data_IF_544379328224
#
_entry.id   IF_544379328224
#
_cell.length_a   1.000
_cell.length_b   1.000
_cell.length_c   1.000
_cell.angle_alpha   90.00
_cell.angle_beta   90.00
_cell.angle_gamma   90.00
#
_symmetry.space_group_name_H-M   'P 1'
#
loop_
_entity.id
_entity.type
_entity.pdbx_description
1 polymer ?
#
# COMPACT_ATOMS: atom_id res chain seq x y z
N UNK A 1 4.49 -19.19 17.67
CA UNK A 1 3.18 -19.25 17.43
C UNK A 1 2.28 -18.71 16.86
N UNK A 2 1.67 -16.77 17.67
CA UNK A 2 0.78 -16.22 16.98
C UNK A 2 0.94 -15.34 15.80
N UNK A 3 2.22 -14.88 15.76
CA UNK A 3 2.77 -13.99 14.44
C UNK A 3 2.43 -14.29 12.89
N UNK A 4 2.34 -16.07 12.70
CA UNK A 4 1.82 -16.35 11.60
C UNK A 4 0.34 -16.50 10.92
N UNK A 5 -0.52 -15.64 11.44
CA UNK A 5 -1.88 -16.05 11.25
C UNK A 5 -2.41 -14.43 10.39
N UNK A 6 -1.28 -13.44 10.95
CA UNK A 6 -1.55 -11.93 10.49
C UNK A 6 -1.54 -11.73 9.10
N UNK A 7 -0.46 -12.26 8.56
CA UNK A 7 -0.67 -11.96 6.77
C UNK A 7 -1.70 -12.58 6.24
N UNK A 8 -1.75 -13.89 6.61
CA UNK A 8 -3.18 -14.55 5.64
C UNK A 8 -4.16 -14.33 6.09
N UNK A 9 -4.81 -13.45 7.28
CA UNK A 9 -5.71 -12.88 7.72
C UNK A 9 -5.96 -11.66 6.64
N UNK A 10 -4.91 -10.50 6.18
CA UNK A 10 -4.85 -9.44 5.16
C UNK A 10 -5.04 -10.18 3.92
N UNK A 11 -4.92 -11.43 3.77
CA UNK A 11 -4.95 -11.66 2.31
C UNK A 11 -5.94 -12.52 1.91
N UNK A 12 -6.63 -13.31 3.29
CA UNK A 12 -8.13 -13.46 3.38
C UNK A 12 -9.30 -12.33 2.84
N UNK A 13 -8.58 -11.66 4.00
CA UNK A 13 -9.74 -10.06 4.08
C UNK A 13 -9.70 -9.71 2.72
N UNK A 14 -8.65 -9.23 1.94
CA UNK A 14 -8.41 -8.74 0.56
C UNK A 14 -9.16 -9.57 -0.34
N UNK A 15 -8.92 -10.92 -0.31
CA UNK A 15 -10.00 -11.69 -1.29
C UNK A 15 -11.60 -11.39 -0.83
N UNK A 16 -12.09 -11.15 0.34
CA UNK A 16 -13.39 -11.04 0.44
C UNK A 16 -13.80 -9.82 0.07
N UNK A 17 -12.80 -8.90 0.64
CA UNK A 17 -13.19 -7.31 0.04
C UNK A 17 -13.64 -7.12 -1.68
N UNK A 18 -12.11 -7.78 -2.70
CA UNK A 18 -12.32 -8.38 -3.56
C UNK A 18 -14.00 -8.76 -4.48
N UNK A 19 -13.97 -9.91 -3.50
CA UNK A 19 -15.04 -10.36 -3.61
C UNK A 19 -16.67 -9.53 -3.74
N UNK A 20 -16.42 -8.80 -2.39
CA UNK A 20 -17.49 -8.03 -2.27
C UNK A 20 -17.78 -6.43 -3.46
N UNK A 21 -16.79 -5.79 -3.46
CA UNK A 21 -16.47 -4.98 -4.22
C UNK A 21 -17.33 -5.51 -6.01
N UNK A 22 -16.33 -6.89 -6.93
CA UNK A 22 -16.98 -7.69 -7.74
C UNK A 22 -18.69 -7.56 -7.78
N UNK A 23 -19.21 -8.24 -6.55
CA UNK A 23 -21.04 -8.23 -6.14
C UNK A 23 -21.55 -6.98 -6.45
N UNK A 24 -21.02 -5.76 -5.64
CA UNK A 24 -21.26 -4.33 -5.27
C UNK A 24 -21.51 -4.12 -7.15
N UNK A 25 -20.77 -4.06 -7.95
CA UNK A 25 -20.31 -4.05 -9.07
C UNK A 25 -21.65 -4.88 -9.98
N UNK A 26 -22.09 -5.86 -9.77
CA UNK A 26 -23.23 -6.64 -10.85
C UNK A 26 -24.33 -6.33 -9.98
N UNK A 27 -24.59 -5.72 -8.59
CA UNK A 27 -26.08 -6.07 -8.00
C UNK A 27 -26.28 -4.36 -8.15
N UNK A 28 -25.64 -3.75 -8.03
CA UNK A 28 -25.35 -1.62 -7.46
C UNK A 28 -25.14 -2.06 -6.40
N UNK A 29 -24.24 -0.95 -6.02
CA UNK A 29 -24.16 -0.41 -4.34
C UNK A 29 -25.41 -0.04 -3.53
N UNK A 30 -26.01 0.48 -4.61
CA UNK A 30 -27.80 0.98 -4.04
C UNK A 30 -28.25 0.08 -2.92
N UNK A 31 -27.87 -1.42 -3.19
CA UNK A 31 -28.40 -2.65 -2.08
C UNK A 31 -27.91 -2.23 -0.05
N UNK A 32 -26.57 -1.10 -0.35
CA UNK A 32 -25.93 -0.96 0.51
C UNK A 32 -26.80 -0.01 1.69
N UNK A 33 -27.80 1.06 0.78
CA UNK A 33 -28.90 1.68 1.62
C UNK A 33 -28.17 2.56 2.22
N UNK A 34 -26.54 3.15 2.03
CA UNK A 34 -25.81 3.93 3.11
C UNK A 34 -25.31 5.39 2.21
N UNK A 35 -25.57 6.46 2.58
CA UNK A 35 -25.74 7.92 1.78
C UNK A 35 -24.57 7.83 1.27
N UNK A 36 -23.52 7.02 0.38
CA UNK A 36 -22.54 7.95 0.25
C UNK A 36 -22.27 8.81 -0.94
N UNK A 37 -21.46 10.11 -0.89
CA UNK A 37 -21.17 11.08 -2.01
C UNK A 37 -21.16 10.55 -3.25
N UNK A 38 -20.42 9.71 -3.74
CA UNK A 38 -20.70 8.97 -5.26
C UNK A 38 -20.84 7.39 -5.22
N UNK A 39 -22.01 6.97 -5.13
CA UNK A 39 -22.25 5.36 -4.89
C UNK A 39 -21.76 4.66 -6.26
N UNK A 40 -21.44 5.42 -7.32
CA UNK A 40 -20.61 4.50 -9.00
C UNK A 40 -19.68 3.84 -8.42
N UNK A 41 -18.70 5.05 -7.27
CA UNK A 41 -17.24 4.56 -6.91
C UNK A 41 -17.47 3.03 -5.71
N UNK A 42 -17.94 3.10 -5.26
CA UNK A 42 -18.34 1.61 -3.99
C UNK A 42 -17.61 0.47 -4.85
N UNK A 43 -18.05 0.31 -6.07
CA UNK A 43 -17.43 -0.98 -6.25
C UNK A 43 -16.22 -1.33 -6.80
N UNK A 44 -15.88 -0.10 -7.07
CA UNK A 44 -14.07 0.03 -7.51
C UNK A 44 -13.37 0.68 -6.18
N UNK A 45 -13.47 1.21 -5.35
CA UNK A 45 -12.89 1.74 -4.24
C UNK A 45 -12.90 0.16 -3.54
N UNK A 46 -13.92 -0.55 -2.97
CA UNK A 46 -13.92 -1.90 -2.48
C UNK A 46 -13.23 -3.01 -2.86
N UNK A 47 -13.10 -3.44 -4.28
CA UNK A 47 -12.41 -3.96 -5.25
C UNK A 47 -10.83 -3.46 -5.38
N UNK A 48 -10.85 -2.72 -5.39
CA UNK A 48 -9.42 -1.83 -5.51
C UNK A 48 -8.63 -2.01 -3.60
N UNK A 49 -9.63 -1.76 -2.66
CA UNK A 49 -9.02 -2.20 -1.45
C UNK A 49 -8.44 -3.00 -0.78
N UNK A 50 -8.89 -4.62 -1.83
CA UNK A 50 -9.34 -5.55 -1.50
C UNK A 50 -8.32 -6.30 -2.27
N UNK A 51 -7.88 -5.87 -3.39
CA UNK A 51 -6.61 -5.75 -4.62
C UNK A 51 -5.92 -5.69 -3.63
N UNK A 52 -5.37 -4.52 -2.85
CA UNK A 52 -4.06 -4.02 -1.99
C UNK A 52 -4.07 -4.84 -1.05
N UNK A 53 -5.35 -5.13 -0.27
CA UNK A 53 -4.80 -5.85 0.99
C UNK A 53 -4.36 -7.04 0.64
N UNK A 54 -4.42 -7.86 -0.03
CA UNK A 54 -4.28 -8.86 -1.12
C UNK A 54 -2.85 -9.48 -1.24
N UNK A 55 -2.14 -7.94 -2.11
CA UNK A 55 -1.33 -7.90 -2.33
C UNK A 55 -0.33 -8.00 -1.17
N UNK A 56 -0.85 -6.94 0.15
CA UNK A 56 -0.19 -6.55 1.01
C UNK A 56 0.22 -8.04 1.97
N UNK A 57 -0.86 -8.87 1.83
CA UNK A 57 -0.26 -10.23 2.41
C UNK A 57 0.40 -11.25 1.60
N UNK A 58 -0.14 -11.43 0.27
CA UNK A 58 1.01 -12.04 -0.03
C UNK A 58 2.86 -11.50 -0.05
N UNK A 59 2.77 -10.26 -0.18
CA UNK A 59 4.44 -9.33 0.02
C UNK A 59 4.88 -10.02 1.70
N UNK A 60 4.04 -9.75 2.72
CA UNK A 60 4.34 -10.12 3.68
C UNK A 60 4.48 -11.42 4.31
N UNK A 61 3.67 -12.85 3.78
CA UNK A 61 4.63 -14.37 3.21
C UNK A 61 5.59 -14.25 2.98
N UNK A 62 5.70 -13.73 1.72
CA UNK A 62 6.94 -13.72 0.60
C UNK A 62 8.20 -13.13 1.88
N UNK A 63 7.99 -12.03 2.44
CA UNK A 63 9.16 -11.48 3.07
C UNK A 63 9.61 -12.29 4.43
N UNK A 64 8.57 -12.70 5.03
CA UNK A 64 8.97 -14.13 6.13
C UNK A 64 9.58 -15.38 5.62
N UNK A 65 9.31 -15.71 4.19
CA UNK A 65 10.16 -17.11 3.23
C UNK A 65 11.38 -16.01 2.89
N UNK A 66 11.44 -15.01 2.85
CA UNK A 66 13.14 -14.57 2.80
C UNK A 66 13.87 -14.47 3.95
N UNK A 67 13.42 -14.06 5.18
CA UNK A 67 13.58 -14.30 6.36
C UNK A 67 14.27 -15.53 6.57
N UNK A 68 13.75 -16.39 6.81
CA UNK A 68 13.82 -17.81 6.73
C UNK A 68 14.91 -18.06 6.15
N UNK A 69 15.72 -17.56 4.99
CA UNK A 69 16.61 -17.60 4.12
C UNK A 69 18.02 -16.91 4.63
N UNK A 70 17.48 -15.57 5.03
CA UNK A 70 18.30 -14.56 5.64
C UNK A 70 19.09 -15.55 6.90
N UNK A 71 18.20 -16.30 7.66
CA UNK A 71 19.18 -17.08 8.67
C UNK A 71 19.79 -17.85 8.62
N UNK A 72 19.69 -18.56 7.07
CA UNK A 72 20.67 -19.90 6.49
C UNK A 72 21.73 -19.08 5.66
N UNK A 73 21.65 -17.42 5.28
CA UNK A 73 22.84 -17.37 4.26
C UNK A 73 23.02 -15.45 4.79
N UNK A 74 23.89 -14.67 5.13
CA UNK A 74 24.18 -13.70 5.33
C UNK A 74 24.00 -12.77 4.30
N UNK A 75 24.83 -13.30 2.76
CA UNK A 75 24.12 -12.44 1.80
C UNK A 75 22.39 -12.26 1.09
N UNK A 76 21.74 -12.79 1.54
CA UNK A 76 20.67 -12.87 1.30
C UNK A 76 20.03 -10.97 2.10
N UNK A 77 20.57 -11.15 3.43
CA UNK A 77 19.92 -9.64 3.97
C UNK A 77 20.26 -8.56 2.99
N UNK A 78 21.33 -8.47 2.76
CA UNK A 78 21.74 -7.13 1.46
C UNK A 78 21.14 -7.06 0.11
N UNK A 79 20.62 -8.05 0.14
CA UNK A 79 20.15 -8.48 -1.51
C UNK A 79 18.53 -8.09 -1.38
N UNK A 80 17.71 -8.52 -0.07
CA UNK A 80 16.19 -7.80 0.41
C UNK A 80 16.49 -6.71 0.36
N UNK A 81 17.30 -5.91 1.42
CA UNK A 81 17.37 -4.46 1.42
C UNK A 81 17.77 -3.52 0.22
N UNK A 82 18.50 -3.69 -0.58
CA UNK A 82 19.03 -3.36 -1.87
C UNK A 82 17.73 -3.45 -2.93
N UNK A 83 16.97 -4.47 -2.79
CA UNK A 83 15.65 -4.59 -3.70
C UNK A 83 14.88 -3.31 -2.97
N UNK A 84 14.15 -3.50 -1.63
CA UNK A 84 13.57 -2.47 -1.09
C UNK A 84 13.89 -1.21 -1.30
N UNK A 85 15.08 -0.79 -0.93
CA UNK A 85 15.82 0.79 -1.34
C UNK A 85 15.46 0.96 -2.67
N UNK A 86 15.69 -0.15 -3.73
CA UNK A 86 15.09 0.64 -5.30
C UNK A 86 13.71 0.46 -5.32
N UNK A 87 13.30 -0.40 -4.68
CA UNK A 87 11.46 0.23 -4.70
C UNK A 87 11.35 0.98 -4.30
N UNK A 88 11.66 1.63 -3.09
CA UNK A 88 11.62 3.05 -2.71
C UNK A 88 11.26 4.12 -2.98
N UNK A 89 12.50 4.14 -3.96
CA UNK A 89 13.02 5.30 -4.46
C UNK A 89 12.31 5.35 -6.21
N UNK A 90 11.73 4.39 -6.69
CA UNK A 90 11.15 4.52 -8.12
C UNK A 90 9.53 4.86 -7.45
N UNK A 91 9.06 4.12 -5.89
CA UNK A 91 8.00 4.79 -5.76
C UNK A 91 7.66 6.62 -5.72
N UNK A 92 9.16 6.91 -5.06
CA UNK A 92 8.92 8.18 -4.50
C UNK A 92 8.91 9.43 -5.77
N UNK A 93 9.22 8.56 -6.80
CA UNK A 93 9.06 9.07 -8.60
C UNK A 93 7.92 9.20 -8.78
N UNK A 94 7.32 7.98 -8.79
CA UNK A 94 5.79 7.52 -9.61
C UNK A 94 4.68 8.13 -8.71
N UNK A 95 4.97 8.46 -7.33
CA UNK A 95 3.86 9.09 -6.87
C UNK A 95 4.03 10.47 -7.05
N UNK A 96 4.96 11.03 -7.11
CA UNK A 96 5.40 12.48 -7.49
C UNK A 96 4.50 13.18 -8.83
N UNK A 97 5.13 12.13 -9.28
CA UNK A 97 4.75 12.06 -10.76
C UNK A 97 3.04 11.94 -11.58
N UNK A 98 2.64 10.96 -10.58
CA UNK A 98 1.00 10.18 -10.29
C UNK A 98 0.28 11.58 -9.73
N UNK A 99 0.66 12.09 -8.66
CA UNK A 99 -0.47 12.85 -7.78
C UNK A 99 -0.37 14.24 -8.68
N UNK A 100 0.90 14.85 -9.54
CA UNK A 100 1.04 16.43 -10.15
C UNK A 100 0.14 15.89 -11.82
N UNK A 101 -0.09 14.81 -12.06
CA UNK A 101 -0.40 14.62 -13.30
C UNK A 101 -2.31 14.72 -12.88
N UNK A 102 -2.53 13.54 -11.47
CA UNK A 102 -4.01 13.80 -11.23
C UNK A 102 -4.56 14.94 -11.08
N UNK A 103 -3.37 16.33 -10.39
CA UNK A 103 -4.05 16.74 -10.00
C UNK A 103 -3.88 18.46 -11.72
N UNK A 104 -3.19 18.15 -12.68
CA UNK A 104 -3.61 18.45 -14.15
C UNK A 104 -4.36 18.50 -14.93
N UNK A 105 -5.25 17.03 -14.50
CA UNK A 105 -6.23 17.03 -15.25
C UNK A 105 -7.59 16.84 -14.62
N UNK A 106 -7.54 17.52 -13.18
CA UNK A 106 -8.48 17.97 -12.47
C UNK A 106 -9.43 17.04 -11.73
N UNK A 107 -8.27 15.37 -11.25
CA UNK A 107 -8.88 14.68 -10.79
C UNK A 107 -8.51 14.80 -9.24
N UNK A 108 -8.05 15.89 -8.93
CA UNK A 108 -7.88 16.00 -7.44
C UNK A 108 -8.50 17.08 -7.24
N UNK A 109 -9.28 17.60 -6.25
CA UNK A 109 -8.95 19.01 -5.34
C UNK A 109 -8.14 19.67 -4.77
N UNK A 110 -7.93 20.58 -4.26
CA UNK A 110 -7.16 21.32 -3.57
C UNK A 110 -7.26 20.63 -2.58
N UNK A 111 -7.76 20.74 -1.47
CA UNK A 111 -7.50 19.68 -0.28
C UNK A 111 -6.89 18.40 -0.57
N UNK A 112 -7.63 17.59 -1.20
CA UNK A 112 -7.20 16.23 -1.40
C UNK A 112 -5.12 16.04 -1.83
N UNK A 113 -5.00 17.03 -2.75
CA UNK A 113 -3.77 17.14 -3.40
C UNK A 113 -2.92 17.71 -2.10
N UNK A 114 -3.08 19.05 -1.58
CA UNK A 114 -2.38 19.37 -0.29
C UNK A 114 -2.33 18.39 0.71
N UNK A 115 -3.41 17.37 0.97
CA UNK A 115 -3.27 15.95 1.93
C UNK A 115 -2.12 15.14 1.62
N UNK A 116 -2.34 14.60 0.20
CA UNK A 116 -1.47 13.68 -0.34
C UNK A 116 -0.11 14.19 -0.50
N UNK A 117 -0.07 15.44 -0.63
CA UNK A 117 1.87 16.15 -0.70
C UNK A 117 2.23 15.99 0.94
N UNK A 118 1.32 16.89 2.04
CA UNK A 118 1.78 16.68 3.15
C UNK A 118 2.44 15.30 3.44
N UNK A 119 1.21 14.22 3.64
CA UNK A 119 1.45 12.92 3.78
C UNK A 119 2.92 12.51 3.27
N UNK A 120 3.14 12.49 1.70
CA UNK A 120 4.28 12.21 0.90
C UNK A 120 5.84 13.05 2.06
N UNK A 121 5.48 14.42 2.21
CA UNK A 121 6.65 14.94 2.96
C UNK A 121 6.97 14.55 4.09
N UNK A 122 5.77 14.06 5.01
CA UNK A 122 6.38 13.41 6.00
C UNK A 122 6.65 11.96 6.19
N UNK A 123 6.60 11.40 5.14
CA UNK A 123 7.53 10.08 4.67
C UNK A 123 8.29 10.46 4.52
N UNK A 124 8.65 11.39 3.46
CA UNK A 124 10.30 11.60 3.15
C UNK A 124 10.98 12.48 4.58
N UNK A 125 10.63 13.12 5.27
CA UNK A 125 11.24 13.40 6.67
C UNK A 125 11.51 12.76 7.47
N UNK A 126 10.49 11.69 7.75
CA UNK A 126 10.85 10.71 8.33
C UNK A 126 12.03 9.83 7.93
N UNK A 127 12.03 9.08 6.90
CA UNK A 127 13.17 8.79 5.81
C UNK A 127 14.61 9.30 6.16
N UNK A 128 14.44 10.71 5.73
CA UNK A 128 15.65 11.46 6.13
C UNK A 128 16.37 11.50 7.60
N UNK A 129 15.09 11.43 8.37
CA UNK A 129 15.56 11.41 9.72
C UNK A 129 16.11 10.22 10.13
N UNK A 130 15.55 9.33 10.10
CA UNK A 130 16.11 7.72 10.49
C UNK A 130 17.19 7.75 9.24
N UNK A 131 17.18 8.16 8.14
CA UNK A 131 18.70 8.17 7.62
C UNK A 131 19.82 8.91 8.56
N UNK A 132 19.89 9.51 9.03
CA UNK A 132 20.87 10.88 9.76
C UNK A 132 21.13 10.02 11.21
N UNK A 133 20.06 9.16 12.08
CA UNK A 133 20.18 8.65 13.48
C UNK A 133 21.02 7.58 13.26
N UNK A 134 20.71 6.28 11.67
CA UNK A 134 21.72 5.39 11.62
C UNK A 134 22.97 5.59 11.25
N UNK A 135 23.29 7.09 10.60
CA UNK A 135 24.55 7.21 10.56
C UNK A 135 25.35 7.72 11.58
N UNK A 136 24.98 8.00 12.58
CA UNK A 136 25.24 8.86 13.95
C UNK A 136 25.45 7.12 14.95
N UNK A 137 24.73 6.48 14.51
CA UNK A 137 24.76 5.09 14.96
C UNK A 137 26.03 4.03 14.48
N UNK A 138 26.82 4.26 13.83
CA UNK A 138 27.59 3.19 12.66
C UNK A 138 28.77 4.10 13.06
#
# INVERSE_FOLDING_TARGET
MKRLIWPWFLAAAGFIFTAMGIIFGIIGADVLNIPFTRMDLVPIAVSFLGIMLLFAGIMFIMDKRFETLKEKDKGSEKIVQKAKSKAFNLMIGLYSIGTITLALLGYLNEVSFFSLIGLYIIGLLFYSYQLVMNRRAA
#
